data_IF_673170096633
#
_entry.id   IF_673170096633
#
_cell.length_a   1.000
_cell.length_b   1.000
_cell.length_c   1.000
_cell.angle_alpha   90.00
_cell.angle_beta   90.00
_cell.angle_gamma   90.00
#
_symmetry.space_group_name_H-M   'P 1'
#
loop_
_entity.id
_entity.type
_entity.pdbx_description
1 polymer ?
#
# COMPACT_ATOMS: atom_id res chain seq x y z
N UNK A 1 -29.02 -5.01 21.15
CA UNK A 1 -27.60 -4.17 20.83
C UNK A 1 -26.37 -5.23 21.13
N UNK A 2 -26.56 -5.78 21.75
CA UNK A 2 -25.28 -6.56 22.08
C UNK A 2 -24.97 -7.86 21.00
N UNK A 3 -25.88 -8.51 20.68
CA UNK A 3 -25.99 -9.45 19.57
C UNK A 3 -25.71 -8.75 18.34
N UNK A 4 -26.20 -7.63 17.96
CA UNK A 4 -26.27 -6.94 16.21
C UNK A 4 -24.93 -6.31 16.32
N UNK A 5 -24.03 -6.20 17.57
CA UNK A 5 -22.65 -5.89 17.69
C UNK A 5 -21.52 -7.26 17.14
N UNK A 6 -22.17 -7.87 18.12
CA UNK A 6 -20.75 -8.93 17.48
C UNK A 6 -21.23 -9.65 16.15
N UNK A 7 -22.31 -9.62 15.69
CA UNK A 7 -22.61 -9.88 14.55
C UNK A 7 -21.54 -9.26 12.92
N UNK A 8 -22.06 -7.94 13.35
CA UNK A 8 -20.81 -6.72 12.47
C UNK A 8 -19.62 -6.67 12.79
N UNK A 9 -18.83 -7.26 13.81
CA UNK A 9 -17.47 -7.60 14.84
C UNK A 9 -17.23 -8.77 13.58
N UNK A 10 -18.05 -9.79 13.84
CA UNK A 10 -17.75 -10.89 13.20
C UNK A 10 -17.52 -10.22 11.26
N UNK A 11 -18.62 -10.16 10.93
CA UNK A 11 -19.00 -9.79 9.54
C UNK A 11 -17.46 -8.97 9.15
N UNK A 12 -17.36 -7.68 9.67
CA UNK A 12 -15.86 -6.64 9.70
C UNK A 12 -14.67 -8.01 9.83
N UNK A 13 -14.36 -8.39 10.69
CA UNK A 13 -13.25 -9.51 10.73
C UNK A 13 -13.25 -10.55 9.27
N UNK A 14 -14.32 -10.99 8.78
CA UNK A 14 -14.28 -11.88 7.58
C UNK A 14 -13.87 -11.22 6.60
N UNK A 15 -14.06 -9.47 6.22
CA UNK A 15 -13.99 -9.03 5.54
C UNK A 15 -12.45 -8.50 5.43
N UNK A 16 -12.20 -8.01 6.78
CA UNK A 16 -11.01 -7.47 6.75
C UNK A 16 -9.82 -8.59 6.76
N UNK A 17 -10.01 -10.53 6.50
CA UNK A 17 -8.95 -10.85 6.31
C UNK A 17 -8.41 -10.97 4.35
N UNK A 18 -9.71 -10.01 3.79
CA UNK A 18 -9.77 -10.41 1.69
C UNK A 18 -8.22 -9.56 2.22
N UNK A 19 -8.67 -8.12 2.31
CA UNK A 19 -7.33 -7.42 2.06
C UNK A 19 -5.95 -7.74 2.35
N UNK A 20 -5.84 -8.49 3.70
CA UNK A 20 -4.52 -8.56 4.09
C UNK A 20 -4.27 -9.82 2.83
N UNK A 21 -4.82 -11.00 2.34
CA UNK A 21 -4.45 -11.73 1.44
C UNK A 21 -4.33 -10.95 0.30
N UNK A 22 -5.16 -9.99 -0.47
CA UNK A 22 -4.85 -9.25 -1.12
C UNK A 22 -2.93 -8.69 -1.38
N UNK A 23 -2.82 -7.86 -0.02
CA UNK A 23 -1.66 -7.61 0.36
C UNK A 23 -0.51 -8.36 0.16
N UNK A 24 -0.57 -9.83 0.68
CA UNK A 24 0.01 -11.09 0.24
C UNK A 24 0.48 -11.45 -1.19
N UNK A 25 -0.22 -11.30 -1.68
CA UNK A 25 -0.64 -11.55 -3.50
C UNK A 25 0.45 -9.77 -3.93
N UNK A 26 -0.29 -8.90 -3.76
CA UNK A 26 0.89 -7.87 -3.86
C UNK A 26 1.93 -7.64 -3.49
N UNK A 27 2.86 -8.35 -2.43
CA UNK A 27 4.15 -8.65 -2.20
C UNK A 27 4.65 -9.43 -3.09
N UNK A 28 3.82 -10.59 -3.67
CA UNK A 28 4.32 -11.33 -4.50
C UNK A 28 4.80 -10.84 -6.22
N UNK A 29 3.78 -9.83 -6.65
CA UNK A 29 3.77 -8.93 -7.43
C UNK A 29 5.22 -8.49 -7.34
N UNK A 30 5.21 -7.62 -6.19
CA UNK A 30 6.80 -6.44 -5.36
C UNK A 30 7.56 -7.63 -6.14
N UNK A 31 7.81 -8.23 -6.08
CA UNK A 31 9.05 -9.15 -5.97
C UNK A 31 9.57 -10.20 -7.16
N UNK A 32 7.84 -9.91 -8.05
CA UNK A 32 8.31 -10.50 -9.59
C UNK A 32 9.29 -9.31 -10.25
N UNK A 33 8.88 -8.71 -10.12
CA UNK A 33 8.51 -7.27 -10.80
C UNK A 33 10.13 -6.27 -10.42
N UNK A 34 9.97 -6.25 -9.10
CA UNK A 34 11.90 -5.65 -8.55
C UNK A 34 12.93 -6.45 -8.50
N UNK A 35 12.71 -7.92 -9.00
CA UNK A 35 14.32 -9.07 -9.03
C UNK A 35 13.93 -10.03 -10.19
N UNK A 36 13.12 -10.24 -10.82
CA UNK A 36 12.38 -11.13 -11.75
C UNK A 36 12.44 -10.47 -13.35
N UNK A 37 11.34 -9.79 -13.59
CA UNK A 37 11.25 -9.44 -15.14
C UNK A 37 12.67 -8.58 -15.12
N UNK A 38 12.86 -8.92 -16.68
CA UNK A 38 13.73 -7.69 -17.10
C UNK A 38 13.36 -7.21 -18.18
N UNK A 39 13.49 -5.78 -18.13
CA UNK A 39 13.21 -4.85 -19.08
C UNK A 39 13.49 -5.21 -20.61
N UNK A 40 12.83 -4.77 -21.70
CA UNK A 40 13.26 -5.37 -22.72
C UNK A 40 13.88 -4.25 -23.37
N UNK A 41 15.18 -4.10 -23.89
CA UNK A 41 15.76 -3.15 -24.24
C UNK A 41 15.12 -2.55 -25.68
N UNK A 42 15.49 -1.48 -26.02
CA UNK A 42 14.89 -0.39 -27.40
C UNK A 42 15.03 -1.34 -28.60
N UNK A 43 16.05 -1.69 -28.03
CA UNK A 43 16.77 -3.03 -29.52
C UNK A 43 17.19 -4.02 -29.23
N UNK A 44 16.34 -5.32 -29.49
CA UNK A 44 17.03 -6.20 -29.62
C UNK A 44 16.72 -7.24 -31.02
N UNK A 45 17.69 -8.31 -30.85
CA UNK A 45 17.52 -9.38 -32.29
C UNK A 45 17.17 -10.29 -31.51
N UNK A 46 16.40 -11.28 -32.80
CA UNK A 46 14.92 -11.77 -33.21
C UNK A 46 15.32 -12.89 -31.96
N UNK A 47 16.94 -13.59 -31.92
CA UNK A 47 16.86 -14.65 -31.45
C UNK A 47 16.56 -14.58 -29.54
N UNK A 48 16.95 -13.48 -29.27
CA UNK A 48 16.60 -12.93 -27.79
C UNK A 48 15.26 -12.54 -27.28
N UNK A 49 14.62 -12.09 -28.12
CA UNK A 49 13.09 -12.33 -27.78
C UNK A 49 12.46 -13.37 -26.85
N UNK A 50 12.97 -14.43 -27.21
CA UNK A 50 12.45 -15.63 -26.32
C UNK A 50 12.74 -15.46 -25.12
N UNK A 51 13.88 -15.10 -24.55
CA UNK A 51 14.88 -15.22 -23.41
C UNK A 51 13.98 -13.72 -22.68
N UNK A 52 13.93 -12.69 -23.00
CA UNK A 52 12.78 -11.83 -22.94
C UNK A 52 11.61 -11.58 -22.43
N UNK A 53 11.36 -13.02 -23.18
CA UNK A 53 9.88 -12.90 -23.32
C UNK A 53 9.72 -13.44 -21.62
N UNK A 54 10.43 -14.40 -20.90
CA UNK A 54 10.13 -14.36 -19.57
C UNK A 54 9.14 -15.39 -18.82
N UNK A 55 8.66 -16.42 -19.93
CA UNK A 55 6.75 -16.56 -20.02
C UNK A 55 6.54 -17.03 -18.12
N UNK A 56 7.31 -18.19 -18.21
CA UNK A 56 6.92 -18.66 -17.00
C UNK A 56 6.52 -17.84 -15.90
N UNK A 57 7.86 -16.31 -15.51
CA UNK A 57 7.64 -15.46 -14.73
C UNK A 57 6.24 -14.39 -14.96
N UNK A 58 5.56 -14.57 -16.20
CA UNK A 58 4.65 -13.67 -16.88
C UNK A 58 3.70 -14.60 -16.82
N UNK A 59 3.48 -16.22 -16.66
CA UNK A 59 2.40 -16.79 -16.43
C UNK A 59 1.93 -16.77 -14.57
N UNK A 60 3.67 -16.68 -13.88
CA UNK A 60 3.14 -16.39 -12.32
C UNK A 60 2.64 -15.37 -11.88
N UNK A 61 2.81 -14.34 -12.59
CA UNK A 61 2.70 -12.95 -12.47
C UNK A 61 1.02 -12.86 -13.00
N UNK A 62 0.62 -13.30 -14.03
CA UNK A 62 -0.96 -13.25 -14.74
C UNK A 62 -1.68 -14.34 -14.04
N UNK A 63 -1.47 -15.13 -13.24
CA UNK A 63 -2.00 -16.14 -12.36
C UNK A 63 -2.19 -15.54 -10.76
N UNK A 64 -1.31 -14.73 -10.47
CA UNK A 64 -1.37 -13.93 -8.78
C UNK A 64 -2.40 -12.61 -8.90
N UNK A 65 -2.32 -12.07 -10.75
CA UNK A 65 -3.09 -10.79 -10.97
C UNK A 65 -4.54 -11.47 -11.21
N UNK A 66 -4.80 -12.56 -11.64
CA UNK A 66 -6.16 -13.25 -11.97
C UNK A 66 -6.64 -13.36 -10.48
N UNK A 67 -5.78 -13.80 -9.34
CA UNK A 67 -6.88 -14.13 -8.17
C UNK A 67 -7.32 -12.79 -7.47
N UNK A 68 -6.54 -11.65 -7.53
CA UNK A 68 -6.41 -10.36 -7.21
C UNK A 68 -8.25 -9.74 -8.08
N UNK A 69 -8.37 -9.98 -9.29
CA UNK A 69 -9.18 -10.15 -10.18
C UNK A 69 -10.30 -10.42 -9.42
N UNK A 70 -10.41 -11.72 -9.30
CA UNK A 70 -11.39 -12.52 -8.78
C UNK A 70 -11.87 -12.21 -7.36
N UNK A 71 -11.00 -11.89 -6.37
CA UNK A 71 -11.37 -11.40 -4.98
C UNK A 71 -11.91 -10.22 -5.43
N UNK A 72 -11.61 -9.17 -6.13
CA UNK A 72 -11.88 -7.58 -6.51
C UNK A 72 -13.44 -7.73 -6.59
N UNK A 73 -13.63 -8.98 -7.76
CA UNK A 73 -14.86 -8.68 -8.77
C UNK A 73 -16.01 -9.39 -7.27
N UNK A 74 -15.13 -10.83 -6.39
CA UNK A 74 -15.99 -11.62 -5.87
C UNK A 74 -16.96 -10.64 -4.57
N UNK A 75 -15.97 -9.36 -4.48
CA UNK A 75 -16.37 -8.14 -3.12
C UNK A 75 -17.25 -7.13 -4.02
N UNK A 76 -16.96 -6.60 -5.14
CA UNK A 76 -17.85 -5.41 -5.89
C UNK A 76 -19.11 -6.15 -6.12
N UNK A 77 -19.33 -7.18 -6.69
CA UNK A 77 -20.35 -8.47 -6.53
C UNK A 77 -21.11 -8.63 -5.39
N UNK A 78 -20.73 -8.49 -3.82
CA UNK A 78 -21.71 -8.34 -2.67
C UNK A 78 -22.35 -7.07 -2.78
N UNK A 79 -23.87 -7.28 -2.66
CA UNK A 79 -25.11 -6.32 -2.24
C UNK A 79 -24.64 -5.46 -0.85
N UNK A 80 -24.98 -3.87 -0.63
CA UNK A 80 -24.80 -3.48 0.47
C UNK A 80 -25.47 -4.28 1.36
N UNK A 81 -25.64 -4.61 1.87
CA UNK A 81 -26.25 -5.46 3.15
C UNK A 81 -26.29 -4.39 4.78
N UNK A 82 -27.63 -4.51 5.16
CA UNK A 82 -27.83 -3.94 6.51
C UNK A 82 -27.11 -5.10 7.51
N UNK A 83 -26.55 -4.41 8.29
CA UNK A 83 -25.79 -5.85 9.33
C UNK A 83 -26.41 -5.27 10.73
N UNK A 84 -27.77 -5.18 11.15
CA UNK A 84 -28.30 -4.49 12.27
C UNK A 84 -28.77 -3.09 12.09
N UNK A 85 -28.05 -2.21 12.72
CA UNK A 85 -28.21 -0.27 12.50
C UNK A 85 -27.34 -0.48 11.68
N UNK A 86 -26.00 -0.89 10.80
CA UNK A 86 -24.89 -0.29 9.66
C UNK A 86 -24.90 -1.12 8.89
N UNK A 87 -24.72 0.08 8.01
CA UNK A 87 -24.63 -0.63 6.13
C UNK A 87 -23.60 -0.97 5.73
N UNK A 88 -22.90 -2.26 5.50
CA UNK A 88 -22.14 -2.70 5.31
C UNK A 88 -21.85 -2.03 4.01
N UNK A 89 -21.20 -1.61 3.59
CA UNK A 89 -20.37 -0.91 1.74
C UNK A 89 -19.31 -1.73 1.66
N UNK A 90 -19.11 -3.15 0.79
CA UNK A 90 -17.91 -3.63 0.38
C UNK A 90 -16.87 -3.36 -0.16
N UNK A 91 -17.04 -2.04 -1.20
CA UNK A 91 -16.15 -1.42 -1.91
C UNK A 91 -15.22 -0.68 -1.06
N UNK A 92 -16.08 -0.02 0.12
CA UNK A 92 -15.31 0.89 1.24
C UNK A 92 -15.00 -0.23 1.66
N UNK A 93 -15.24 -1.20 2.54
CA UNK A 93 -14.04 -1.84 3.37
C UNK A 93 -12.79 -2.67 2.56
N UNK A 94 -13.49 -2.48 1.17
CA UNK A 94 -11.81 -3.13 0.63
C UNK A 94 -10.98 -1.91 0.56
N UNK A 95 -11.59 -1.08 0.15
CA UNK A 95 -10.38 0.50 0.15
C UNK A 95 -9.94 0.29 1.63
N UNK A 96 -10.39 0.11 2.82
CA UNK A 96 -10.24 0.57 3.91
C UNK A 96 -9.26 -0.35 4.60
N UNK A 97 -9.75 -1.62 3.96
CA UNK A 97 -8.71 -2.96 4.63
C UNK A 97 -7.30 -2.26 4.19
N UNK A 98 -7.51 -1.93 2.19
CA UNK A 98 -6.29 -2.03 1.73
C UNK A 98 -5.29 -0.95 2.60
N UNK A 99 -6.06 0.31 2.80
CA UNK A 99 -5.15 1.44 3.46
C UNK A 99 -4.57 1.16 4.40
N UNK A 100 -5.53 0.04 5.35
CA UNK A 100 -5.17 0.32 6.73
C UNK A 100 -3.60 -0.86 6.46
N UNK A 101 -3.65 -2.08 5.22
CA UNK A 101 -2.92 -2.99 5.36
C UNK A 101 -1.68 -1.79 4.96
N UNK A 102 -1.61 -0.68 4.10
CA UNK A 102 -0.62 -0.33 3.49
C UNK A 102 0.03 0.43 4.64
N UNK A 103 -0.48 1.59 5.42
CA UNK A 103 0.15 1.74 6.38
C UNK A 103 0.51 1.19 7.04
N UNK A 104 0.31 -0.36 7.90
CA UNK A 104 0.85 -1.28 8.69
C UNK A 104 2.29 -1.91 7.54
N UNK A 105 2.37 -2.07 6.89
CA UNK A 105 3.33 -2.14 6.38
C UNK A 105 4.39 -1.10 5.83
N UNK A 106 4.01 -0.22 5.70
CA UNK A 106 5.06 0.92 5.56
C UNK A 106 5.53 1.23 7.16
N UNK A 107 5.14 1.62 7.69
CA UNK A 107 5.23 1.53 9.34
C UNK A 107 6.33 0.90 9.88
N UNK A 108 5.86 -0.23 9.31
CA UNK A 108 6.79 -1.82 9.86
C UNK A 108 8.22 -1.23 8.94
N UNK A 109 8.19 -1.49 7.94
CA UNK A 109 9.50 -0.76 7.28
C UNK A 109 10.17 -0.11 7.30
N UNK A 110 9.67 1.40 8.03
CA UNK A 110 10.38 2.69 8.19
C UNK A 110 11.04 2.33 9.85
N UNK A 111 10.19 1.54 10.47
CA UNK A 111 10.60 1.45 11.85
C UNK A 111 11.86 0.55 11.88
N UNK A 112 12.01 -0.72 11.04
CA UNK A 112 12.98 -1.32 10.93
C UNK A 112 14.02 -1.02 10.47
N UNK A 113 14.00 0.04 9.27
CA UNK A 113 14.92 0.72 8.38
C UNK A 113 15.72 1.74 8.94
N UNK A 114 15.28 2.40 9.40
CA UNK A 114 15.28 3.54 10.93
C UNK A 114 16.11 3.70 11.80
N UNK A 115 16.14 2.18 12.32
CA UNK A 115 17.09 2.12 13.58
C UNK A 115 18.49 2.03 13.29
N UNK A 116 18.79 3.27 13.77
CA UNK A 116 20.97 3.84 13.38
C UNK A 116 21.72 2.89 15.22
N UNK A 117 22.20 1.87 14.66
CA UNK A 117 23.18 1.72 15.99
C UNK A 117 24.29 2.52 16.02
N UNK A 118 25.10 2.35 14.69
CA UNK A 118 26.28 2.82 15.05
C UNK A 118 26.88 4.15 14.84
N UNK A 119 25.76 5.28 14.65
CA UNK A 119 26.19 6.43 14.63
C UNK A 119 26.67 6.98 13.03
N UNK A 120 26.60 6.66 12.28
CA UNK A 120 28.20 6.46 10.64
C UNK A 120 27.36 6.89 9.78
N UNK A 121 27.53 8.02 9.24
CA UNK A 121 26.98 8.84 8.12
C UNK A 121 26.59 7.79 7.11
N UNK A 122 27.63 6.44 6.55
CA UNK A 122 27.71 5.69 5.74
C UNK A 122 26.56 4.65 6.17
N UNK A 123 26.63 4.41 6.93
CA UNK A 123 25.14 3.26 7.26
C UNK A 123 24.11 4.09 7.27
N UNK A 124 23.83 5.30 7.34
CA UNK A 124 22.57 5.98 7.28
C UNK A 124 22.07 6.02 5.94
N UNK A 125 23.15 6.45 4.98
CA UNK A 125 22.57 6.88 3.40
C UNK A 125 22.40 4.92 2.77
N UNK A 126 23.09 4.34 3.47
CA UNK A 126 22.66 3.02 2.72
C UNK A 126 21.19 2.57 3.32
N UNK A 127 21.01 2.99 4.59
CA UNK A 127 19.67 2.29 4.98
C UNK A 127 18.36 2.91 3.91
N UNK A 128 18.97 4.42 3.74
CA UNK A 128 17.92 5.29 2.91
C UNK A 128 17.75 4.55 2.17
N UNK A 129 18.81 4.26 1.24
CA UNK A 129 18.70 4.02 -0.34
C UNK A 129 17.98 2.62 -0.28
N UNK A 130 18.04 1.63 0.86
CA UNK A 130 17.39 0.34 0.78
C UNK A 130 15.80 0.41 1.24
N UNK A 131 15.36 1.67 2.19
CA UNK A 131 14.20 2.01 2.59
C UNK A 131 13.49 2.80 1.20
N UNK A 132 14.14 3.61 0.47
CA UNK A 132 13.97 4.12 -0.79
C UNK A 132 13.29 3.44 -1.94
N UNK A 133 13.87 2.26 -2.24
CA UNK A 133 13.65 1.25 -3.27
C UNK A 133 12.70 0.00 -2.45
N UNK A 134 12.54 -0.04 -1.23
CA UNK A 134 11.16 -0.91 -0.60
C UNK A 134 10.20 0.08 -0.90
N UNK A 135 10.22 1.50 -0.61
CA UNK A 135 8.91 2.28 -0.83
C UNK A 135 8.58 2.05 -2.14
N UNK A 136 9.23 2.13 -3.28
CA UNK A 136 9.49 2.76 -4.40
C UNK A 136 8.62 1.19 -5.01
N UNK A 137 9.28 -0.23 -4.81
CA UNK A 137 8.49 -1.15 -5.21
C UNK A 137 7.29 -1.12 -4.59
N UNK A 138 6.51 -0.99 -3.75
CA UNK A 138 5.16 -0.21 -3.27
C UNK A 138 4.29 0.72 -4.34
N UNK A 139 4.91 1.42 -4.27
CA UNK A 139 4.33 2.55 -5.15
C UNK A 139 3.97 1.63 -6.87
N UNK A 140 5.00 1.53 -6.81
CA UNK A 140 4.88 0.72 -8.69
C UNK A 140 3.66 -0.40 -8.48
N UNK A 141 3.62 -1.28 -7.33
CA UNK A 141 2.23 -2.25 -7.21
C UNK A 141 1.36 -1.68 -6.87
N UNK A 142 1.41 -0.45 -6.37
CA UNK A 142 -0.05 0.12 -6.25
C UNK A 142 -0.61 0.64 -7.64
N UNK A 143 0.27 1.05 -8.31
CA UNK A 143 0.30 1.61 -9.74
C UNK A 143 -0.10 0.04 -10.55
N UNK A 144 0.40 -0.81 -10.80
CA UNK A 144 0.01 -2.37 -11.41
C UNK A 144 -1.52 -2.38 -11.15
N UNK A 145 -1.78 -2.73 -9.90
CA UNK A 145 -2.77 -3.17 -9.29
C UNK A 145 -4.13 -2.48 -9.42
N UNK A 146 -4.19 -0.80 -9.78
CA UNK A 146 -4.98 0.25 -9.06
C UNK A 146 -6.22 -0.42 -10.33
N UNK A 147 -5.76 -0.82 -11.42
CA UNK A 147 -6.78 -1.50 -12.79
C UNK A 147 -7.73 -2.39 -12.21
N UNK A 148 -6.80 -3.35 -11.17
CA UNK A 148 -7.43 -4.70 -11.05
C UNK A 148 -8.35 -4.54 -9.86
N UNK A 149 -8.38 -3.45 -9.19
CA UNK A 149 -9.18 -3.72 -7.76
C UNK A 149 -9.88 -2.33 -7.95
N UNK A 150 -10.26 -1.66 -9.46
CA UNK A 150 -10.98 -0.52 -8.91
C UNK A 150 -10.85 0.56 -7.89
N UNK A 151 -9.78 0.83 -7.78
CA UNK A 151 -9.40 2.19 -6.80
C UNK A 151 -8.22 3.04 -7.49
N UNK A 152 -7.83 3.74 -6.99
CA UNK A 152 -7.05 5.25 -7.12
C UNK A 152 -5.46 4.47 -6.73
N UNK A 153 -4.84 3.98 -6.74
CA UNK A 153 -3.93 3.45 -6.13
C UNK A 153 -2.75 4.28 -5.52
N UNK A 154 -2.73 5.17 -6.76
CA UNK A 154 -1.40 6.19 -6.73
C UNK A 154 -1.88 7.58 -5.66
N UNK A 155 -3.47 8.03 -5.60
CA UNK A 155 -3.60 8.21 -4.91
C UNK A 155 -3.91 7.83 -3.48
N UNK A 156 -4.31 6.72 -3.32
CA UNK A 156 -3.87 5.82 -1.89
C UNK A 156 -2.84 5.71 -1.49
N UNK A 157 -1.67 5.81 -2.38
CA UNK A 157 -0.19 5.60 -2.31
C UNK A 157 0.12 7.52 -1.09
N UNK A 158 -0.13 8.40 -1.65
CA UNK A 158 -0.03 9.44 -1.38
C UNK A 158 -0.85 9.82 -0.21
N UNK A 159 -1.81 9.61 0.21
CA UNK A 159 -2.72 9.86 1.19
C UNK A 159 -1.70 9.69 2.31
N UNK A 160 -1.72 8.19 2.27
CA UNK A 160 -1.32 7.38 3.37
C UNK A 160 0.01 7.26 3.67
N UNK A 161 1.10 7.64 2.89
CA UNK A 161 2.25 7.92 2.87
C UNK A 161 2.49 8.78 3.76
N UNK A 162 1.54 10.20 3.21
CA UNK A 162 1.83 11.87 3.50
C UNK A 162 1.36 11.34 5.31
N UNK A 163 0.10 10.80 5.19
CA UNK A 163 -0.14 11.27 6.71
C UNK A 163 0.94 10.02 8.06
N UNK A 164 1.69 9.07 7.09
CA UNK A 164 2.57 8.30 8.29
C UNK A 164 3.98 8.91 8.78
N UNK A 165 4.14 9.57 7.36
CA UNK A 165 5.26 10.90 7.43
C UNK A 165 4.64 11.93 8.25
N UNK A 166 3.53 12.81 8.06
CA UNK A 166 3.39 13.64 9.13
C UNK A 166 3.18 13.06 10.46
N UNK A 167 2.70 12.23 10.24
CA UNK A 167 2.46 11.72 12.23
C UNK A 167 3.69 11.47 12.79
N UNK A 168 4.55 10.70 12.40
CA UNK A 168 6.37 10.44 12.78
C UNK A 168 6.55 11.78 13.14
N UNK A 169 6.75 13.02 12.24
CA UNK A 169 7.66 14.34 12.38
C UNK A 169 7.04 14.87 13.18
N UNK A 170 5.52 14.47 13.87
CA UNK A 170 4.81 15.35 14.50
C UNK A 170 4.78 14.63 16.15
N UNK A 171 5.18 13.56 16.03
CA UNK A 171 5.71 12.60 17.35
C UNK A 171 7.20 13.22 17.85
N UNK A 172 8.10 13.00 16.76
CA UNK A 172 9.33 13.84 16.95
C UNK A 172 9.72 14.72 17.36
N UNK A 173 8.52 15.92 16.54
CA UNK A 173 8.79 17.16 17.12
C UNK A 173 8.26 17.48 18.52
N UNK A 174 7.38 16.74 18.79
CA UNK A 174 6.89 16.58 20.24
C UNK A 174 7.46 16.00 21.23
N UNK A 175 8.49 14.64 21.30
CA UNK A 175 9.49 14.07 21.58
C UNK A 175 10.44 15.03 22.10
N UNK A 176 10.63 16.51 21.59
CA UNK A 176 12.13 17.30 21.20
C UNK A 176 11.32 18.72 21.96
N UNK A 177 10.14 18.42 21.77
CA UNK A 177 9.87 19.90 22.59
C UNK A 177 9.31 19.87 23.98
N UNK A 178 8.93 18.30 24.37
CA UNK A 178 8.87 17.49 25.42
C UNK A 178 10.24 17.58 26.62
N UNK A 179 11.28 17.30 25.50
CA UNK A 179 12.39 18.01 26.52
C UNK A 179 13.57 18.96 26.61
N UNK A 180 12.64 19.88 26.00
CA UNK A 180 13.59 21.57 26.02
C UNK A 180 12.51 22.22 27.07
N UNK A 181 11.05 21.30 27.79
CA UNK A 181 10.50 22.48 28.86
C UNK A 181 9.31 22.43 28.21
N UNK A 182 9.16 23.06 26.34
CA UNK A 182 8.17 23.48 26.28
C UNK A 182 6.50 22.78 25.96
N UNK A 183 5.82 22.33 26.51
CA UNK A 183 4.21 21.57 26.37
C UNK A 183 3.26 22.87 25.47
N UNK A 184 3.69 22.79 24.19
CA UNK A 184 2.60 22.86 22.83
C UNK A 184 2.74 21.86 22.45
N UNK A 185 1.57 21.33 22.24
CA UNK A 185 1.53 20.02 21.01
C UNK A 185 1.19 20.61 19.70
N UNK A 186 2.19 20.30 19.07
CA UNK A 186 2.49 20.87 17.55
C UNK A 186 1.09 20.00 16.92
N UNK A 187 -0.08 20.01 16.25
CA UNK A 187 -0.31 19.64 15.08
C UNK A 187 0.13 19.88 13.80
N UNK A 188 0.45 19.41 13.19
CA UNK A 188 1.00 20.20 11.64
C UNK A 188 -0.17 20.19 11.23
N UNK A 189 -0.43 21.19 10.02
CA UNK A 189 -1.82 20.82 9.67
C UNK A 189 -1.52 19.98 8.15
N UNK A 190 -1.84 19.29 8.63
CA UNK A 190 -1.97 18.09 6.97
C UNK A 190 -2.05 18.73 6.09
N UNK A 191 -1.47 19.61 4.97
CA UNK A 191 -2.00 19.44 3.66
C UNK A 191 -3.10 18.62 2.76
N UNK A 192 -3.99 19.24 3.13
CA UNK A 192 -4.88 18.73 2.28
C UNK A 192 -4.87 18.99 1.15
N UNK A 193 -3.78 17.77 0.19
CA UNK A 193 -4.11 18.32 -1.64
C UNK A 193 -5.08 18.70 -2.55
N UNK A 194 -5.04 19.65 -2.46
CA UNK A 194 -7.02 19.88 -3.51
C UNK A 194 -6.96 19.39 -4.49
N UNK A 195 -7.94 18.52 -4.58
CA UNK A 195 -8.35 17.32 -4.96
C UNK A 195 -8.96 17.91 -6.43
N UNK A 196 -7.56 18.64 -7.27
CA UNK A 196 -8.10 19.54 -8.27
C UNK A 196 -6.95 19.09 -9.30
N UNK A 197 -5.68 18.43 -10.04
CA UNK A 197 -5.44 18.24 -10.70
C UNK A 197 -4.91 16.89 -11.68
N UNK A 198 -6.75 16.64 -12.14
CA UNK A 198 -6.26 15.52 -13.24
C UNK A 198 -7.08 15.94 -14.52
N UNK A 199 -5.96 16.75 -15.56
CA UNK A 199 -6.64 17.48 -16.99
C UNK A 199 -6.88 15.83 -17.82
N UNK A 200 -8.13 15.76 -17.96
CA UNK A 200 -8.71 14.65 -18.85
C UNK A 200 -7.50 14.34 -20.00
N UNK A 201 -6.98 13.44 -19.91
CA UNK A 201 -6.09 12.54 -21.32
C UNK A 201 -7.52 11.82 -22.06
N UNK A 202 -7.59 11.67 -23.20
CA UNK A 202 -8.58 11.21 -24.04
C UNK A 202 -8.57 9.89 -24.04
#
# INVERSE_FOLDING_TARGET
EYYSGELVAYVRKVLEVIPINMFMLLREIVSIQATTLEDVPTRTEKVKLRDYAQLDERYKLAQITHKISVFTEGILAMETTLVGVIQVKPEKLLEDGIRKELVRQISVIMNDSLIFKTGKIGEFEQKLDILASQLQGFRRSFEYISDYVNIYGLKVWQEEFGRIVNFNVEQECNSFLTKKGVRLAVTIPVQSHPSSFIPSCR
#
